data_IF_667340761886
#
_entry.id   IF_667340761886
#
_cell.length_a   1.000
_cell.length_b   1.000
_cell.length_c   1.000
_cell.angle_alpha   90.00
_cell.angle_beta   90.00
_cell.angle_gamma   90.00
#
_symmetry.space_group_name_H-M   'P 1'
#
loop_
_entity.id
_entity.type
_entity.pdbx_description
1 polymer ?
#
# COMPACT_ATOMS: atom_id res chain seq x y z
N UNK A 1 -29.66 -58.24 25.67
CA UNK A 1 -28.54 -57.66 26.22
C UNK A 1 -27.50 -57.14 25.14
N UNK A 2 -26.94 -56.03 25.53
CA UNK A 2 -25.95 -55.59 24.78
C UNK A 2 -25.63 -55.17 23.57
N UNK A 3 -26.12 -53.78 22.75
CA UNK A 3 -25.63 -52.60 22.46
C UNK A 3 -24.25 -52.63 21.79
N UNK A 4 -24.62 -52.03 20.70
CA UNK A 4 -23.39 -51.28 20.29
C UNK A 4 -23.71 -50.20 19.05
N UNK A 5 -23.47 -48.98 20.07
CA UNK A 5 -23.34 -47.38 18.75
C UNK A 5 -22.00 -47.17 18.51
N UNK A 6 -21.31 -47.15 17.29
CA UNK A 6 -20.35 -46.27 16.81
C UNK A 6 -20.58 -45.25 15.78
N UNK A 7 -20.63 -44.23 15.85
CA UNK A 7 -20.57 -42.87 14.39
C UNK A 7 -19.11 -43.02 14.02
N UNK A 8 -18.90 -42.90 12.94
CA UNK A 8 -17.77 -42.11 12.14
C UNK A 8 -18.11 -41.30 10.83
N UNK A 9 -18.56 -40.17 10.94
CA UNK A 9 -19.03 -39.61 10.04
C UNK A 9 -17.53 -39.12 9.29
N UNK A 10 -16.89 -39.35 8.14
CA UNK A 10 -15.65 -38.54 7.02
C UNK A 10 -15.86 -39.39 5.97
N UNK A 11 -16.44 -39.10 4.63
CA UNK A 11 -15.13 -38.44 3.68
C UNK A 11 -16.34 -38.06 2.61
N UNK A 12 -16.51 -37.27 2.09
CA UNK A 12 -16.04 -36.63 1.26
C UNK A 12 -15.85 -37.01 -0.46
N UNK A 13 -16.64 -36.57 -0.84
CA UNK A 13 -16.21 -36.16 -2.47
C UNK A 13 -18.06 -35.67 -3.09
N UNK A 14 -18.04 -34.15 -3.50
CA UNK A 14 -19.19 -33.39 -3.36
C UNK A 14 -18.57 -31.93 -4.02
N UNK A 15 -18.03 -32.12 -5.05
CA UNK A 15 -17.46 -30.09 -5.48
C UNK A 15 -18.53 -30.00 -6.66
N UNK A 16 -19.01 -29.05 -6.22
CA UNK A 16 -19.72 -28.42 -6.83
C UNK A 16 -19.95 -27.01 -6.23
N UNK A 17 -18.77 -26.08 -6.16
CA UNK A 17 -18.98 -25.15 -5.88
C UNK A 17 -18.32 -24.27 -6.88
N UNK A 18 -18.37 -24.67 -8.27
CA UNK A 18 -18.04 -23.50 -9.07
C UNK A 18 -18.41 -22.14 -8.66
N UNK A 19 -18.06 -21.33 -7.93
CA UNK A 19 -18.35 -19.75 -8.14
C UNK A 19 -17.84 -19.53 -9.17
N UNK A 20 -18.02 -19.23 -10.18
CA UNK A 20 -18.00 -18.17 -11.83
C UNK A 20 -17.59 -17.07 -10.59
N UNK A 21 -16.44 -17.13 -10.51
CA UNK A 21 -15.79 -15.88 -9.99
C UNK A 21 -15.55 -14.67 -10.93
N UNK A 22 -17.03 -14.19 -11.76
CA UNK A 22 -16.71 -12.90 -12.36
C UNK A 22 -16.01 -11.96 -11.48
N UNK A 23 -14.41 -11.90 -12.52
CA UNK A 23 -14.13 -10.74 -11.93
C UNK A 23 -14.96 -9.75 -13.09
N UNK A 24 -15.27 -9.44 -12.04
CA UNK A 24 -15.97 -7.75 -11.62
C UNK A 24 -14.78 -7.29 -11.28
N UNK A 25 -14.06 -6.19 -12.42
CA UNK A 25 -13.26 -5.75 -11.74
C UNK A 25 -14.06 -4.63 -11.25
N UNK A 26 -13.87 -4.55 -9.50
CA UNK A 26 -14.65 -3.64 -9.01
C UNK A 26 -13.88 -2.29 -8.86
N UNK A 27 -14.22 -1.41 -9.88
CA UNK A 27 -13.58 -0.37 -9.49
C UNK A 27 -13.84 -0.18 -8.13
N UNK A 28 -13.09 0.27 -7.28
CA UNK A 28 -13.47 1.00 -5.72
C UNK A 28 -13.82 2.08 -6.14
N UNK A 29 -15.03 2.18 -5.04
CA UNK A 29 -16.00 3.55 -5.13
C UNK A 29 -14.91 4.75 -4.34
N UNK A 30 -15.62 5.77 -4.81
CA UNK A 30 -14.70 7.25 -4.21
C UNK A 30 -14.26 6.96 -2.69
N UNK A 31 -13.58 6.18 -1.91
CA UNK A 31 -13.39 6.52 -0.49
C UNK A 31 -14.14 7.35 0.46
N UNK A 32 -15.10 7.50 0.98
CA UNK A 32 -15.47 7.97 2.11
C UNK A 32 -14.77 8.56 3.09
N UNK A 33 -16.08 9.18 4.26
CA UNK A 33 -14.92 10.32 5.29
C UNK A 33 -14.39 11.53 5.17
N UNK A 34 -14.05 12.06 5.83
CA UNK A 34 -13.40 13.59 5.91
C UNK A 34 -11.90 13.72 5.21
N UNK A 35 -11.83 14.72 4.81
CA UNK A 35 -10.41 14.86 4.50
C UNK A 35 -9.44 14.88 5.61
N UNK A 36 -8.45 14.05 5.08
CA UNK A 36 -7.45 14.40 6.53
C UNK A 36 -6.49 15.05 6.10
N UNK A 37 -6.18 15.76 7.59
CA UNK A 37 -4.92 16.89 7.68
C UNK A 37 -3.53 16.94 6.76
N UNK A 38 -3.61 15.56 6.95
CA UNK A 38 -2.43 14.45 5.65
C UNK A 38 -2.31 15.19 4.43
N UNK A 39 -3.40 15.03 3.87
CA UNK A 39 -3.78 15.29 2.52
C UNK A 39 -3.48 17.10 2.04
N UNK A 40 -4.01 18.18 3.06
CA UNK A 40 -3.72 19.20 3.16
C UNK A 40 -2.33 19.68 2.29
N UNK A 41 -2.78 20.81 1.89
CA UNK A 41 -1.91 21.91 1.04
C UNK A 41 -0.59 21.80 2.03
N UNK A 42 0.45 22.01 1.41
CA UNK A 42 1.77 22.13 2.27
C UNK A 42 2.13 21.43 3.43
N UNK A 43 1.34 19.91 3.19
CA UNK A 43 2.24 19.18 4.08
C UNK A 43 3.45 18.04 3.51
N UNK A 44 4.06 18.09 4.22
CA UNK A 44 5.58 17.07 3.82
C UNK A 44 5.37 15.77 4.44
N UNK A 45 6.34 14.98 3.57
CA UNK A 45 6.73 13.66 3.80
C UNK A 45 8.14 13.38 4.14
N UNK A 46 8.96 12.78 5.14
CA UNK A 46 10.24 12.28 5.07
C UNK A 46 10.75 11.11 5.26
N UNK A 47 11.84 10.68 4.79
CA UNK A 47 12.03 9.14 4.82
C UNK A 47 12.91 9.03 6.72
N UNK A 48 12.71 7.94 7.10
CA UNK A 48 13.83 7.81 8.26
C UNK A 48 15.38 7.67 8.19
N UNK A 49 16.04 8.28 9.08
CA UNK A 49 17.70 8.46 8.68
C UNK A 49 18.32 6.75 8.17
N UNK A 50 17.42 5.72 8.24
CA UNK A 50 17.97 4.69 7.90
C UNK A 50 18.15 4.29 6.67
N UNK A 51 17.70 4.89 5.69
CA UNK A 51 17.69 5.12 4.26
C UNK A 51 18.19 6.01 3.52
N UNK A 52 19.53 5.09 3.68
CA UNK A 52 20.83 5.36 3.25
C UNK A 52 21.48 5.66 1.49
N UNK A 53 20.68 4.46 0.92
CA UNK A 53 20.76 4.31 -0.42
C UNK A 53 19.82 5.71 -1.30
N UNK A 54 18.93 6.65 -0.71
CA UNK A 54 18.09 7.88 -1.22
C UNK A 54 19.19 9.26 -1.17
N UNK A 55 19.39 9.75 -1.73
CA UNK A 55 19.88 11.37 -1.25
C UNK A 55 18.62 12.83 -1.19
N UNK A 56 18.32 13.53 -1.53
CA UNK A 56 17.71 14.66 -1.29
C UNK A 56 16.45 13.55 -1.82
N UNK A 57 15.05 14.28 -0.81
CA UNK A 57 13.66 13.53 -1.23
C UNK A 57 13.04 14.92 -0.49
N UNK A 58 12.18 15.35 -1.28
CA UNK A 58 11.23 16.07 -1.54
C UNK A 58 9.47 15.62 -1.87
N UNK A 59 8.92 15.53 -0.92
CA UNK A 59 7.80 14.73 -0.70
C UNK A 59 6.68 16.06 -0.77
N UNK A 60 5.56 16.78 -0.87
CA UNK A 60 4.63 17.51 -0.38
C UNK A 60 3.74 17.50 -1.47
N UNK A 61 2.61 17.72 -0.38
CA UNK A 61 0.93 18.12 -1.40
C UNK A 61 1.23 19.09 -1.81
N UNK A 62 1.15 19.26 -2.67
CA UNK A 62 1.39 20.35 -4.01
C UNK A 62 0.01 21.07 -4.13
N UNK A 63 -1.29 20.16 -4.10
CA UNK A 63 -2.56 21.07 -4.51
C UNK A 63 -3.55 19.64 -4.03
N UNK A 64 -4.89 20.22 -3.31
CA UNK A 64 -5.91 19.65 -3.19
C UNK A 64 -7.32 20.27 -3.44
N UNK A 65 -7.92 19.13 -4.25
CA UNK A 65 -8.61 19.63 -5.32
C UNK A 65 -10.15 18.75 -5.24
N UNK A 66 -11.26 18.90 -4.97
CA UNK A 66 -11.98 18.18 -4.56
C UNK A 66 -11.99 17.10 -4.13
N UNK A 67 -11.24 17.00 -2.50
CA UNK A 67 -10.73 16.15 -1.51
C UNK A 67 -9.32 14.87 -2.15
N UNK A 68 -8.76 15.53 -3.32
CA UNK A 68 -8.07 14.89 -3.69
C UNK A 68 -6.41 15.51 -3.95
N UNK A 69 -5.77 14.89 -3.09
CA UNK A 69 -4.07 15.17 -2.84
C UNK A 69 -3.66 15.02 -3.77
N UNK A 70 -2.79 16.19 -4.95
CA UNK A 70 -1.79 16.20 -5.44
C UNK A 70 -0.24 16.46 -5.21
N UNK A 71 -0.14 14.97 -4.50
CA UNK A 71 1.33 15.11 -3.70
C UNK A 71 2.41 14.94 -5.17
N UNK A 72 3.33 15.61 -4.69
CA UNK A 72 4.93 16.06 -5.81
C UNK A 72 6.00 15.27 -5.01
N UNK A 73 6.54 14.28 -5.42
CA UNK A 73 7.76 13.76 -5.17
C UNK A 73 9.16 13.61 -6.05
N UNK A 74 9.74 14.02 -5.32
CA UNK A 74 11.36 14.75 -5.71
C UNK A 74 12.20 13.67 -5.16
N UNK A 75 13.14 12.43 -5.66
CA UNK A 75 14.17 11.78 -4.77
C UNK A 75 15.55 11.68 -6.08
N UNK A 76 16.89 11.79 -5.82
CA UNK A 76 18.12 11.57 -5.60
C UNK A 76 18.22 10.07 -5.32
N UNK A 77 18.58 9.33 -6.58
CA UNK A 77 18.67 7.65 -6.09
C UNK A 77 20.32 7.36 -6.25
N UNK A 78 20.98 7.29 -5.25
CA UNK A 78 21.99 6.84 -5.25
C UNK A 78 22.57 5.56 -5.48
N UNK A 79 21.82 4.66 -5.14
CA UNK A 79 21.99 3.38 -5.35
C UNK A 79 21.42 2.71 -6.96
N UNK A 80 22.94 2.33 -7.54
CA UNK A 80 22.43 1.40 -9.23
C UNK A 80 20.83 0.61 -8.81
N UNK A 81 20.92 -0.12 -8.26
CA UNK A 81 20.05 -1.05 -8.21
C UNK A 81 18.62 -0.44 -7.99
N UNK A 82 18.61 0.31 -7.35
CA UNK A 82 17.47 1.09 -7.01
C UNK A 82 17.05 1.53 -7.93
N UNK A 83 17.82 2.63 -8.55
CA UNK A 83 17.53 3.46 -10.28
C UNK A 83 17.30 2.08 -10.99
N UNK A 84 17.27 0.56 -11.23
CA UNK A 84 16.73 -0.03 -11.70
C UNK A 84 15.43 -0.45 -11.71
N UNK A 85 15.18 -0.64 -10.43
CA UNK A 85 13.90 -0.71 -10.18
C UNK A 85 12.67 0.50 -10.51
N UNK A 86 13.47 1.70 -9.93
CA UNK A 86 12.60 2.77 -10.54
C UNK A 86 12.45 3.10 -11.67
N UNK A 87 13.19 2.59 -12.57
CA UNK A 87 13.52 3.00 -14.30
C UNK A 87 11.75 1.75 -14.48
N UNK A 88 11.63 1.02 -14.23
CA UNK A 88 10.59 0.23 -14.34
C UNK A 88 9.27 1.06 -14.32
N UNK A 89 9.00 1.70 -13.64
CA UNK A 89 7.96 2.71 -13.03
C UNK A 89 7.41 3.63 -14.36
N UNK A 90 6.09 3.03 -15.01
CA UNK A 90 5.92 3.82 -16.14
C UNK A 90 5.55 5.45 -15.74
N UNK A 91 6.21 6.44 -16.43
CA UNK A 91 5.69 7.78 -15.85
C UNK A 91 6.55 8.57 -15.04
N UNK A 92 7.66 7.76 -14.40
CA UNK A 92 8.97 8.37 -13.85
C UNK A 92 9.43 9.88 -14.83
N UNK A 93 9.38 10.93 -14.25
CA UNK A 93 10.34 12.09 -15.15
C UNK A 93 11.84 11.75 -14.43
N UNK A 94 12.73 11.38 -15.13
CA UNK A 94 14.14 11.88 -15.25
C UNK A 94 15.63 12.39 -15.43
N UNK A 95 15.88 13.36 -14.58
CA UNK A 95 17.20 14.03 -14.82
C UNK A 95 18.17 13.54 -13.79
N UNK A 96 19.11 12.94 -14.83
CA UNK A 96 20.36 12.33 -14.21
C UNK A 96 20.07 11.15 -13.65
N UNK A 97 20.41 11.07 -11.99
CA UNK A 97 20.01 10.09 -11.01
C UNK A 97 18.71 10.48 -10.10
N UNK A 98 18.20 12.09 -10.62
CA UNK A 98 17.15 12.75 -9.49
C UNK A 98 15.73 11.98 -10.66
N UNK A 99 14.53 11.61 -9.89
CA UNK A 99 13.62 11.42 -10.67
C UNK A 99 11.91 12.34 -9.79
N UNK A 100 11.53 12.51 -10.88
CA UNK A 100 10.41 13.22 -10.15
C UNK A 100 8.84 12.74 -10.79
N UNK A 101 7.91 12.73 -9.93
CA UNK A 101 6.69 12.04 -10.38
C UNK A 101 5.84 13.05 -9.25
N UNK A 102 4.00 12.87 -9.60
CA UNK A 102 3.26 13.58 -9.37
C UNK A 102 2.14 12.27 -8.98
N UNK A 103 1.33 12.53 -7.82
CA UNK A 103 0.13 10.92 -7.35
C UNK A 103 -0.51 11.53 -6.74
N UNK A 104 -1.67 11.28 -7.36
CA UNK A 104 -2.92 11.31 -6.86
C UNK A 104 -3.36 10.88 -5.19
N UNK A 105 -3.54 11.09 -4.65
CA UNK A 105 -4.41 10.31 -3.55
C UNK A 105 -5.76 11.30 -2.85
N UNK A 106 -7.02 10.23 -2.54
CA UNK A 106 -7.40 10.70 -1.92
C UNK A 106 -7.28 10.07 -0.07
N UNK A 107 -6.98 11.18 1.05
CA UNK A 107 -6.63 10.60 2.18
C UNK A 107 -7.51 11.15 3.41
N UNK A 108 -8.30 10.32 4.27
CA UNK A 108 -9.59 10.62 4.64
C UNK A 108 -9.48 10.19 6.18
N UNK A 109 -10.04 10.31 7.09
CA UNK A 109 -10.41 9.96 8.51
C UNK A 109 -10.69 7.96 8.65
N UNK A 110 -11.38 7.88 7.36
CA UNK A 110 -11.71 6.46 6.80
C UNK A 110 -10.30 5.72 5.92
N UNK A 111 -9.55 6.27 5.59
CA UNK A 111 -8.32 5.32 5.06
C UNK A 111 -7.57 6.56 3.70
N UNK A 112 -6.90 5.75 2.91
CA UNK A 112 -5.96 5.95 1.99
C UNK A 112 -6.29 5.55 0.71
N UNK A 113 -6.71 6.18 -0.40
CA UNK A 113 -6.92 5.86 -1.65
C UNK A 113 -6.37 6.27 -2.87
N UNK A 114 -5.41 5.40 -3.49
CA UNK A 114 -4.67 6.08 -4.97
C UNK A 114 -5.61 6.60 -6.01
N UNK A 115 -5.49 7.64 -6.75
CA UNK A 115 -6.52 8.01 -7.65
C UNK A 115 -5.64 8.14 -9.19
N UNK A 116 -5.86 7.01 -9.84
CA UNK A 116 -5.49 6.93 -11.41
C UNK A 116 -6.31 7.64 -12.29
N UNK A 117 -5.81 7.31 -13.63
CA UNK A 117 -7.05 7.61 -14.65
C UNK A 117 -7.75 6.71 -15.20
N UNK A 118 -7.49 5.42 -15.05
CA UNK A 118 -7.81 3.78 -15.09
C UNK A 118 -8.77 3.76 -13.90
N UNK A 119 -9.16 4.50 -12.79
CA UNK A 119 -9.59 3.91 -11.82
C UNK A 119 -8.97 4.71 -10.38
N UNK A 120 -9.57 4.44 -9.38
CA UNK A 120 -9.27 4.24 -7.98
C UNK A 120 -8.80 3.03 -7.23
N UNK A 121 -7.73 3.28 -6.34
CA UNK A 121 -7.00 1.69 -5.63
C UNK A 121 -6.86 2.04 -4.59
N UNK A 122 -7.90 1.38 -3.53
CA UNK A 122 -7.70 1.48 -2.37
C UNK A 122 -6.31 1.44 -1.87
N UNK A 123 -5.71 1.90 -1.24
CA UNK A 123 -4.48 1.67 -0.35
C UNK A 123 -5.06 0.67 1.39
N UNK A 124 -5.73 1.85 1.98
CA UNK A 124 -5.79 0.88 3.17
C UNK A 124 -7.99 1.60 3.25
N UNK A 125 -8.85 0.80 3.93
CA UNK A 125 -9.39 1.18 4.80
C UNK A 125 -9.31 0.98 6.44
N UNK A 126 -9.39 1.60 7.21
CA UNK A 126 -8.65 1.86 8.91
C UNK A 126 -9.53 0.64 9.23
N UNK A 127 -11.06 0.37 8.90
CA UNK A 127 -12.14 -0.62 9.05
C UNK A 127 -11.65 -1.96 9.09
N UNK A 128 -10.46 -1.87 7.67
CA UNK A 128 -10.69 -3.19 6.99
C UNK A 128 -9.90 -4.56 8.16
N UNK A 129 -10.63 -5.83 7.30
CA UNK A 129 -10.29 -7.19 7.98
C UNK A 129 -9.22 -8.12 7.03
N UNK A 130 -8.33 -8.47 7.73
CA UNK A 130 -7.30 -9.45 7.36
C UNK A 130 -8.30 -10.24 6.20
N UNK A 131 -7.52 -10.43 4.85
CA UNK A 131 -8.23 -11.10 3.70
C UNK A 131 -8.80 -9.42 2.99
N UNK A 132 -9.29 -8.67 3.16
CA UNK A 132 -9.74 -7.85 2.17
C UNK A 132 -9.35 -7.39 0.93
N UNK A 133 -9.36 -7.42 -0.39
CA UNK A 133 -8.35 -7.26 -1.42
C UNK A 133 -9.17 -6.41 -2.43
N UNK A 134 -8.45 -5.15 -2.47
CA UNK A 134 -8.57 -3.99 -4.28
C UNK A 134 -8.12 -4.34 -5.03
N UNK A 135 -8.25 -4.18 -6.43
CA UNK A 135 -6.99 -4.18 -7.67
C UNK A 135 -7.95 -3.11 -8.96
N UNK A 136 -6.50 -3.18 -9.46
CA UNK A 136 -7.17 -1.88 -10.38
C UNK A 136 -6.35 -2.33 -11.52
N UNK A 137 -6.58 -2.64 -12.57
CA UNK A 137 -5.76 -2.57 -14.40
C UNK A 137 -5.12 -1.49 -14.29
N UNK A 138 -4.20 -1.05 -14.21
CA UNK A 138 -3.42 -0.10 -14.76
C UNK A 138 -2.12 -0.23 -15.77
N UNK A 139 -1.65 0.36 -16.62
CA UNK A 139 -0.65 0.23 -17.32
C UNK A 139 -0.67 -1.34 -18.17
N UNK A 140 -1.65 -1.81 -18.62
CA UNK A 140 -1.99 -3.46 -18.78
C UNK A 140 -1.81 -4.47 -17.47
N UNK A 141 -0.88 -4.17 -16.40
CA UNK A 141 -1.12 -4.87 -15.71
C UNK A 141 -2.01 -4.66 -14.32
N UNK A 142 -2.15 -6.06 -13.57
CA UNK A 142 -3.38 -6.44 -12.70
C UNK A 142 -2.86 -5.97 -11.28
N UNK A 143 -2.53 -4.61 -10.69
CA UNK A 143 -2.70 -4.41 -9.57
C UNK A 143 -3.37 -4.48 -8.28
N UNK A 144 -3.09 -5.52 -7.24
CA UNK A 144 -3.79 -5.99 -6.34
C UNK A 144 -3.25 -6.03 -5.17
N UNK A 145 -4.19 -5.12 -3.92
CA UNK A 145 -3.84 -5.23 -2.57
C UNK A 145 -4.62 -5.65 -1.67
N UNK A 146 -3.51 -6.87 -0.86
CA UNK A 146 -4.47 -7.57 0.15
C UNK A 146 -4.38 -7.12 1.39
N UNK A 147 -5.16 -6.85 2.31
CA UNK A 147 -4.83 -6.85 3.72
C UNK A 147 -4.31 -8.02 4.49
N UNK A 148 -3.21 -8.15 5.22
CA UNK A 148 -2.17 -9.39 5.50
C UNK A 148 -2.35 -9.41 6.75
N UNK A 149 -2.52 -7.73 7.32
CA UNK A 149 -2.08 -7.86 9.18
C UNK A 149 -2.74 -6.46 9.22
N UNK A 150 -3.18 -6.64 10.42
CA UNK A 150 -3.41 -5.43 11.45
C UNK A 150 -3.39 -5.75 12.86
N UNK A 151 -2.75 -5.15 13.57
CA UNK A 151 -2.38 -4.83 15.11
C UNK A 151 -3.15 -4.78 15.64
N UNK A 152 -3.49 -5.60 16.82
CA UNK A 152 -4.42 -5.45 18.17
C UNK A 152 -3.61 -4.68 19.16
N UNK A 153 -2.13 -4.57 19.32
CA UNK A 153 -1.37 -3.47 20.38
C UNK A 153 -0.57 -2.61 19.47
N UNK A 154 0.05 -2.12 20.44
CA UNK A 154 1.23 -0.85 19.60
C UNK A 154 2.49 -1.94 19.33
N UNK A 155 2.84 -2.20 18.28
CA UNK A 155 4.31 -2.90 18.13
C UNK A 155 5.14 -2.60 17.09
N UNK A 156 4.87 -1.42 16.07
CA UNK A 156 5.70 -1.32 14.44
C UNK A 156 6.26 0.00 15.74
N UNK A 157 7.60 0.23 15.89
CA UNK A 157 8.57 1.12 16.23
C UNK A 157 8.32 2.05 15.15
N UNK A 158 7.99 2.96 15.14
CA UNK A 158 7.50 4.67 15.01
C UNK A 158 8.37 6.05 16.07
N UNK A 159 9.88 5.91 15.16
CA UNK A 159 10.92 7.13 16.21
C UNK A 159 10.76 6.09 17.50
N UNK A 160 10.12 6.83 18.48
CA UNK A 160 10.53 7.05 19.86
C UNK A 160 9.53 5.89 20.85
N UNK A 161 8.51 5.64 19.63
CA UNK A 161 7.48 4.88 20.70
C UNK A 161 6.71 3.76 19.33
N UNK A 162 5.98 2.73 20.55
CA UNK A 162 5.66 1.71 18.96
C UNK A 162 4.01 2.48 18.22
N UNK A 163 3.52 2.15 17.49
CA UNK A 163 1.96 2.16 17.30
C UNK A 163 1.77 0.92 16.73
N UNK A 164 0.23 1.04 16.66
CA UNK A 164 -0.64 0.06 15.54
C UNK A 164 -0.29 0.14 14.18
N UNK A 165 -0.53 -0.91 14.04
CA UNK A 165 -0.20 -0.74 11.97
C UNK A 165 -1.13 -1.91 11.51
N UNK A 166 -1.55 -1.49 9.90
CA UNK A 166 -1.93 -2.30 9.17
C UNK A 166 -1.35 -2.24 8.23
N UNK A 167 -0.69 -3.81 7.77
CA UNK A 167 -0.27 -4.23 6.71
C UNK A 167 -0.76 -4.66 5.03
N UNK A 168 -0.80 -3.52 4.26
CA UNK A 168 -1.16 -4.67 2.78
C UNK A 168 -0.34 -4.50 2.06
N UNK A 169 -0.34 -5.22 1.15
CA UNK A 169 0.51 -5.90 0.62
C UNK A 169 -0.15 -5.87 -0.62
N UNK A 170 0.99 -5.39 -1.67
CA UNK A 170 0.52 -5.14 -3.10
C UNK A 170 1.61 -5.94 -4.34
N UNK A 171 0.73 -6.64 -5.10
CA UNK A 171 1.56 -7.71 -6.11
C UNK A 171 0.68 -7.20 -7.55
N UNK A 172 2.04 -7.57 -8.42
CA UNK A 172 1.30 -7.33 -9.88
C UNK A 172 2.08 -6.29 -10.85
N UNK A 173 2.47 -5.72 -9.95
CA UNK A 173 3.72 -3.71 -10.68
C UNK A 173 4.62 -4.74 -11.30
N UNK A 174 4.91 -5.61 -11.02
CA UNK A 174 5.72 -6.37 -12.20
C UNK A 174 7.22 -5.36 -11.92
N UNK A 175 7.80 -5.27 -11.04
CA UNK A 175 8.89 -4.69 -10.46
C UNK A 175 10.09 -5.75 -10.81
N UNK A 176 11.52 -5.34 -11.59
CA UNK A 176 12.38 -6.25 -11.76
C UNK A 176 13.06 -6.90 -10.35
N UNK A 177 13.33 -7.71 -9.79
CA UNK A 177 13.55 -8.19 -8.88
C UNK A 177 12.90 -7.60 -7.59
N UNK A 178 11.85 -7.46 -7.28
CA UNK A 178 11.08 -7.19 -6.74
C UNK A 178 9.55 -8.43 -6.37
N UNK A 179 9.27 -8.87 -5.58
CA UNK A 179 8.09 -10.09 -5.33
C UNK A 179 6.84 -9.34 -4.88
N UNK A 180 7.10 -8.32 -4.24
CA UNK A 180 5.94 -7.25 -3.87
C UNK A 180 6.22 -6.20 -2.77
N UNK A 181 5.26 -5.68 -2.61
CA UNK A 181 5.75 -4.44 -2.03
C UNK A 181 4.98 -4.54 -0.81
N UNK A 182 4.54 -4.05 0.43
CA UNK A 182 4.12 -4.09 1.76
C UNK A 182 3.55 -2.60 1.83
N UNK A 183 2.85 -1.95 2.11
CA UNK A 183 2.23 -0.93 2.26
C UNK A 183 2.29 -1.15 4.04
N UNK A 184 2.92 -0.27 5.37
CA UNK A 184 2.35 -0.17 6.76
C UNK A 184 2.13 1.16 6.98
N UNK A 185 0.81 0.87 7.22
CA UNK A 185 -0.33 2.07 8.09
C UNK A 185 -0.56 2.47 9.36
N UNK A 186 -1.18 3.36 9.45
CA UNK A 186 -1.65 3.30 10.91
C UNK A 186 -3.01 4.71 10.90
N UNK A 187 -3.80 4.72 11.62
CA UNK A 187 -5.13 5.57 11.05
C UNK A 187 -4.45 6.87 11.50
N UNK A 188 -3.77 7.35 12.58
CA UNK A 188 -3.09 8.75 13.21
C UNK A 188 -2.52 9.36 12.01
N UNK A 189 -1.21 8.60 11.81
CA UNK A 189 -0.04 9.00 11.22
C UNK A 189 -0.21 8.66 9.63
N UNK A 190 -0.77 8.03 8.63
CA UNK A 190 -1.53 7.48 7.54
C UNK A 190 -0.35 6.23 7.11
N UNK A 191 0.33 6.46 5.61
CA UNK A 191 1.53 6.03 5.41
C UNK A 191 2.69 6.16 6.72
N UNK A 192 3.47 5.35 6.77
CA UNK A 192 4.17 4.92 7.94
C UNK A 192 5.15 4.08 7.48
N UNK A 193 4.98 3.00 6.83
CA UNK A 193 6.79 2.64 6.16
C UNK A 193 5.84 2.04 4.72
N UNK A 194 7.06 1.84 3.82
CA UNK A 194 7.26 0.72 2.34
C UNK A 194 8.60 -0.40 2.79
N UNK A 195 7.98 -1.39 2.65
CA UNK A 195 8.58 -2.87 2.89
C UNK A 195 8.80 -2.83 1.29
N UNK A 196 9.64 -3.09 0.43
CA UNK A 196 9.97 -3.86 -0.63
C UNK A 196 10.52 -5.19 -0.56
N UNK A 197 9.97 -6.44 -0.70
CA UNK A 197 10.77 -7.73 -0.57
C UNK A 197 10.91 -7.97 -1.65
N UNK A 198 12.22 -8.31 -1.98
CA UNK A 198 13.02 -8.88 -2.90
C UNK A 198 12.59 -10.71 -3.25
N UNK A 199 13.01 -11.11 -4.38
CA UNK A 199 13.24 -12.28 -4.92
C UNK A 199 14.38 -13.40 -4.38
N UNK A 200 15.17 -12.58 -3.61
CA UNK A 200 16.41 -13.52 -3.11
C UNK A 200 15.81 -13.98 -1.26
N UNK A 201 14.83 -13.49 -1.26
CA UNK A 201 14.16 -13.62 -0.02
C UNK A 201 14.37 -12.03 1.41
N UNK A 202 15.47 -11.33 0.44
CA UNK A 202 15.42 -9.90 1.76
C UNK A 202 14.23 -9.35 0.93
N UNK A 203 14.36 -8.09 2.55
CA UNK A 203 13.17 -6.90 2.69
C UNK A 203 14.59 -6.12 2.76
N UNK A 204 13.89 -4.86 2.10
CA UNK A 204 14.53 -3.82 2.41
C UNK A 204 12.94 -2.46 3.36
N UNK A 205 12.99 -2.01 4.20
CA UNK A 205 11.80 -1.18 4.82
C UNK A 205 12.58 0.31 4.82
N UNK A 206 11.57 1.62 4.11
CA UNK A 206 11.77 2.62 4.04
C UNK A 206 10.86 3.18 5.20
N UNK A 207 11.39 3.81 6.18
CA UNK A 207 10.06 4.49 6.96
C UNK A 207 9.94 5.75 6.31
N UNK A 208 8.29 5.69 6.41
CA UNK A 208 8.02 7.15 6.35
C UNK A 208 7.33 8.09 7.17
N UNK A 209 7.48 9.48 6.89
CA UNK A 209 6.86 10.18 8.04
C UNK A 209 6.13 11.26 8.16
N UNK A 210 4.47 11.63 8.21
CA UNK A 210 3.96 12.80 7.80
C UNK A 210 4.17 13.92 8.62
N UNK A 211 4.38 15.34 8.52
CA UNK A 211 4.38 16.20 9.37
C UNK A 211 2.99 16.32 9.98
N UNK A 212 2.09 16.11 9.25
CA UNK A 212 0.33 16.64 9.27
C UNK A 212 -0.04 14.81 9.89
N UNK A 213 -0.98 14.59 10.89
CA UNK A 213 -1.91 13.78 11.43
C UNK A 213 -3.54 13.64 11.57
N UNK A 214 -4.16 12.48 11.13
CA UNK A 214 -5.47 12.68 11.33
C UNK A 214 -5.87 12.57 12.81
#
# INVERSE_FOLDING_TARGET
MKKLTILLAIAFFGFLYSCSIIEDVIKPDKLSGNQSTIGEVGNVFTLGSSVTELGNVDAKVASLDDGVSSISISIDIKNAKAREIAKAIPDLNWDGDKVSVTRKYRITDEGIQSVHDEGNLTMVKYDAKIGDSYSLKMNGKTVKRTVEYKSVDDEYAYGFYDIKVMKVKETGRGLPGVTNLEYVLNHKFGLVGIVLNFEDGSSKTIPLYSRNEN
#
